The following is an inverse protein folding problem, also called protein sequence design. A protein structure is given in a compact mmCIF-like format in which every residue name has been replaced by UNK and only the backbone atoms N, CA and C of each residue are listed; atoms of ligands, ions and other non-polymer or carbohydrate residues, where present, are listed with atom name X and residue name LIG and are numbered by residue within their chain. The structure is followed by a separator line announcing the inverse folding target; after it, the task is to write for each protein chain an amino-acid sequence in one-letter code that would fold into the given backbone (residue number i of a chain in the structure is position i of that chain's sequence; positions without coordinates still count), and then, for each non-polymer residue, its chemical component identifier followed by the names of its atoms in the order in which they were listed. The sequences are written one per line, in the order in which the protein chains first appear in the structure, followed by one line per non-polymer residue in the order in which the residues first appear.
data_IF_313246604676
#
_entry.id   IF_313246604676
#
_cell.length_a   1.000
_cell.length_b   1.000
_cell.length_c   1.000
_cell.angle_alpha   90.00
_cell.angle_beta   90.00
_cell.angle_gamma   90.00
#
_symmetry.space_group_name_H-M   'P 1'
#
loop_
_entity.id
_entity.type
_entity.pdbx_description
1 polymer ?
#
# COMPACT_ATOMS: atom_id res chain seq x y z
N UNK A 1 -25.13 64.17 12.33
CA UNK A 1 -25.36 63.74 10.66
C UNK A 1 -24.39 62.02 11.48
N UNK A 2 -25.33 60.96 11.06
CA UNK A 2 -25.17 59.63 11.54
C UNK A 2 -25.28 58.94 9.68
N UNK A 3 -24.07 58.29 9.25
CA UNK A 3 -23.78 58.00 8.00
C UNK A 3 -24.29 56.29 8.42
N UNK A 4 -25.21 55.38 8.11
CA UNK A 4 -25.17 53.99 8.27
C UNK A 4 -24.71 53.42 6.83
N UNK A 5 -23.55 52.58 7.23
CA UNK A 5 -22.94 51.85 6.24
C UNK A 5 -23.69 50.71 6.39
N UNK A 6 -24.04 49.94 5.55
CA UNK A 6 -24.48 48.33 5.30
C UNK A 6 -23.42 47.95 5.11
N UNK A 7 -23.42 46.91 5.91
CA UNK A 7 -22.64 45.60 5.38
C UNK A 7 -23.37 44.53 4.26
N UNK A 8 -23.15 44.03 3.12
CA UNK A 8 -23.43 43.56 2.29
C UNK A 8 -23.16 41.51 2.92
N UNK A 9 -24.66 41.30 3.14
CA UNK A 9 -24.36 39.81 3.87
C UNK A 9 -24.39 38.80 2.39
N UNK A 10 -22.85 38.16 2.57
CA UNK A 10 -22.64 37.01 2.14
C UNK A 10 -23.18 35.86 2.55
N UNK A 11 -24.30 35.38 1.95
CA UNK A 11 -24.83 34.15 1.91
C UNK A 11 -23.82 32.79 1.11
N UNK A 12 -23.24 32.03 2.61
CA UNK A 12 -22.68 31.15 2.06
C UNK A 12 -23.57 29.97 2.13
N UNK A 13 -23.92 30.22 1.34
CA UNK A 13 -25.01 28.74 0.68
C UNK A 13 -24.66 27.43 0.69
N UNK A 14 -25.72 26.41 1.39
CA UNK A 14 -25.54 25.20 1.38
C UNK A 14 -25.16 24.64 0.19
N UNK A 15 -24.35 23.94 -0.65
CA UNK A 15 -23.96 23.31 -0.94
C UNK A 15 -23.40 21.53 -0.38
N UNK A 16 -24.19 20.79 -0.17
CA UNK A 16 -24.21 19.78 0.21
C UNK A 16 -23.53 18.96 -0.53
N UNK A 17 -22.37 18.90 -1.17
CA UNK A 17 -21.13 18.39 -1.81
C UNK A 17 -20.41 17.54 -0.43
N UNK A 18 -20.59 16.33 -0.38
CA UNK A 18 -19.48 15.80 0.57
C UNK A 18 -18.20 15.60 0.54
N UNK A 19 -17.39 16.71 0.56
CA UNK A 19 -15.60 16.78 0.49
C UNK A 19 -14.93 16.00 1.28
N UNK A 20 -15.10 14.59 1.01
CA UNK A 20 -14.62 13.83 1.57
C UNK A 20 -13.18 14.25 1.55
N UNK A 21 -12.12 14.83 3.52
CA UNK A 21 -11.19 15.27 3.44
C UNK A 21 -10.29 13.87 2.47
N UNK A 22 -9.95 13.62 1.87
CA UNK A 22 -8.86 12.53 1.29
C UNK A 22 -7.69 12.42 2.04
N UNK A 23 -6.74 11.68 2.80
CA UNK A 23 -5.59 11.71 3.54
C UNK A 23 -4.66 11.79 2.36
N UNK A 24 -3.17 12.24 3.04
CA UNK A 24 -2.30 12.01 1.83
C UNK A 24 -2.08 10.65 1.63
N UNK A 25 -2.48 9.62 2.19
CA UNK A 25 -2.23 8.33 1.58
C UNK A 25 -3.32 7.53 0.90
N UNK A 26 -4.65 8.50 0.93
CA UNK A 26 -5.17 8.17 -0.13
C UNK A 26 -5.23 8.49 -1.65
N UNK A 27 -4.80 9.98 -1.44
CA UNK A 27 -4.21 10.52 -2.82
C UNK A 27 -3.12 10.11 -3.07
N UNK A 28 -1.97 9.53 -2.40
CA UNK A 28 -0.53 8.34 -2.96
C UNK A 28 -1.51 7.23 -3.51
N UNK A 29 -2.04 6.63 -2.82
CA UNK A 29 -2.51 5.45 -3.44
C UNK A 29 -3.65 5.86 -4.73
N UNK A 30 -4.18 6.54 -4.75
CA UNK A 30 -5.39 6.50 -5.96
C UNK A 30 -4.56 7.16 -7.32
N UNK A 31 -3.19 7.35 -7.00
CA UNK A 31 -2.26 8.08 -7.93
C UNK A 31 -1.30 6.74 -8.46
N UNK A 32 -0.52 5.53 -7.37
CA UNK A 32 -0.17 4.25 -7.49
C UNK A 32 -0.96 3.21 -8.05
N UNK A 33 -2.18 3.73 -7.97
CA UNK A 33 -3.01 2.00 -8.43
C UNK A 33 -3.54 2.64 -9.58
N UNK A 34 -3.56 3.66 -10.24
CA UNK A 34 -4.17 4.26 -11.54
C UNK A 34 -3.70 3.48 -12.56
N UNK A 35 -4.22 2.61 -13.75
CA UNK A 35 -3.15 1.77 -14.64
C UNK A 35 -2.62 2.41 -16.03
N UNK A 36 -2.93 3.85 -15.86
CA UNK A 36 -2.32 5.08 -16.84
C UNK A 36 -0.70 5.37 -16.21
N UNK A 37 -0.96 5.34 -14.77
CA UNK A 37 0.25 5.93 -13.87
C UNK A 37 1.57 4.72 -14.47
N UNK A 38 2.91 5.46 -15.07
CA UNK A 38 3.54 4.77 -15.19
C UNK A 38 4.36 4.64 -13.62
N UNK A 39 4.58 3.32 -13.23
CA UNK A 39 5.09 3.10 -11.55
C UNK A 39 6.66 3.04 -12.23
N UNK A 40 6.92 4.30 -11.21
CA UNK A 40 8.16 4.78 -10.94
C UNK A 40 8.60 4.30 -9.47
N UNK A 41 10.33 4.64 -9.70
CA UNK A 41 11.12 4.08 -8.37
C UNK A 41 10.61 5.11 -7.20
N UNK A 42 10.33 6.50 -7.03
CA UNK A 42 10.57 7.43 -6.81
C UNK A 42 8.81 7.44 -6.05
N UNK A 43 7.85 6.93 -7.54
CA UNK A 43 6.48 6.88 -6.82
C UNK A 43 6.73 5.73 -5.67
N UNK A 44 6.76 4.70 -6.10
CA UNK A 44 7.04 3.42 -4.52
C UNK A 44 7.71 3.80 -3.53
N UNK A 45 9.13 4.99 -3.76
CA UNK A 45 9.27 5.21 -3.04
C UNK A 45 8.50 5.88 -1.79
N UNK A 46 8.18 7.30 -2.69
CA UNK A 46 6.86 8.01 -1.65
C UNK A 46 5.93 7.18 -1.22
N UNK A 47 5.22 6.07 -1.76
CA UNK A 47 4.14 5.40 -1.03
C UNK A 47 4.72 5.00 0.37
N UNK A 48 5.92 4.23 -0.21
CA UNK A 48 6.57 3.52 1.17
C UNK A 48 6.76 4.65 2.53
N UNK A 49 7.44 5.50 2.53
CA UNK A 49 7.27 7.07 3.27
C UNK A 49 5.80 6.95 3.62
N UNK A 50 4.90 7.70 2.78
CA UNK A 50 3.50 7.96 3.28
C UNK A 50 2.90 6.84 4.33
N UNK A 51 3.17 5.53 3.93
CA UNK A 51 2.56 4.83 4.29
C UNK A 51 3.36 4.29 5.94
N UNK A 52 4.56 4.38 5.76
CA UNK A 52 5.27 4.39 7.14
C UNK A 52 5.14 5.59 7.68
N UNK A 53 4.58 6.89 7.71
CA UNK A 53 4.47 7.93 8.71
C UNK A 53 3.21 7.60 9.05
N UNK A 54 2.25 6.81 8.88
CA UNK A 54 0.79 6.74 9.45
C UNK A 54 0.83 5.67 10.43
N UNK A 55 0.29 5.73 11.70
CA UNK A 55 0.25 4.62 12.84
C UNK A 55 -0.40 3.17 12.17
N UNK A 56 -1.58 3.28 11.34
CA UNK A 56 -2.31 2.39 10.43
C UNK A 56 -2.43 2.27 9.08
N UNK A 57 -1.40 2.65 8.34
CA UNK A 57 -0.90 3.24 7.00
C UNK A 57 -0.63 1.98 6.53
N UNK A 58 0.46 0.87 6.81
CA UNK A 58 0.98 -0.68 6.34
C UNK A 58 -0.78 -1.57 6.05
N UNK A 59 -1.58 -1.26 7.05
CA UNK A 59 -2.86 -2.37 6.95
C UNK A 59 -3.67 -1.70 6.18
N UNK A 60 -3.64 -0.36 6.28
CA UNK A 60 -5.08 0.67 5.80
C UNK A 60 -3.99 0.30 3.36
N UNK A 61 -2.74 0.70 3.13
CA UNK A 61 -1.97 0.40 2.01
C UNK A 61 -1.95 -0.72 1.06
N UNK A 62 -1.73 -1.98 2.32
CA UNK A 62 -1.91 -3.30 1.72
C UNK A 62 -3.27 -3.39 1.48
N UNK A 63 -4.45 -3.54 2.20
CA UNK A 63 -5.86 -3.58 2.07
C UNK A 63 -6.23 -3.21 0.94
N UNK A 64 -5.76 -1.81 0.85
CA UNK A 64 -6.50 -0.91 -0.80
C UNK A 64 -6.02 -1.56 -1.90
N UNK A 65 -4.61 -2.00 -1.47
CA UNK A 65 -3.93 -3.08 -3.02
C UNK A 65 -4.25 -4.12 -3.07
N UNK A 66 -4.96 -4.90 -2.14
CA UNK A 66 -5.38 -6.16 -2.02
C UNK A 66 -6.96 -6.30 -2.21
N UNK A 67 -7.56 -4.61 -2.57
CA UNK A 67 -9.00 -4.75 -3.15
C UNK A 67 -8.67 -4.48 -4.98
N UNK A 68 -7.92 -3.61 -4.76
CA UNK A 68 -7.44 -3.07 -6.34
C UNK A 68 -6.91 -4.22 -7.14
N UNK A 69 -6.12 -5.47 -6.32
CA UNK A 69 -5.83 -6.66 -7.09
C UNK A 69 -7.57 -7.62 -7.51
N UNK A 70 -8.18 -7.30 -6.70
CA UNK A 70 -9.57 -7.96 -7.15
C UNK A 70 -10.10 -7.41 -8.17
N UNK A 71 -9.64 -6.09 -8.26
CA UNK A 71 -10.39 -5.69 -9.70
C UNK A 71 -10.89 -6.23 -11.17
N UNK A 72 -12.28 -6.42 -11.16
CA UNK A 72 -12.84 -7.51 -13.00
C UNK A 72 -11.97 -6.80 -14.06
N UNK A 73 -11.37 -5.63 -13.66
CA UNK A 73 -10.12 -5.22 -15.17
C UNK A 73 -8.47 -5.94 -15.06
N UNK A 74 -8.35 -6.24 -15.74
CA UNK A 74 -6.98 -7.31 -15.55
C UNK A 74 -5.85 -6.21 -15.54
N UNK A 75 -6.00 -4.75 -16.36
CA UNK A 75 -4.78 -3.67 -16.32
C UNK A 75 -4.96 -3.48 -14.90
N UNK A 76 -5.91 -3.03 -14.11
CA UNK A 76 -6.01 -2.36 -12.89
C UNK A 76 -5.46 -3.86 -11.70
N UNK A 77 -5.55 -4.46 -11.75
CA UNK A 77 -5.49 -5.75 -10.85
C UNK A 77 -3.80 -6.18 -11.21
N UNK A 78 -3.11 -6.40 -12.67
CA UNK A 78 -1.81 -6.45 -12.85
C UNK A 78 -1.32 -5.23 -12.14
N UNK A 79 -1.48 -3.89 -12.25
CA UNK A 79 -0.77 -2.80 -12.22
C UNK A 79 -0.59 -2.91 -10.62
N UNK A 80 -1.81 -3.34 -9.92
CA UNK A 80 -2.14 -3.29 -8.30
C UNK A 80 -1.27 -4.37 -7.42
N UNK A 81 -0.89 -5.38 -8.19
CA UNK A 81 -0.02 -6.91 -7.98
C UNK A 81 1.32 -5.69 -8.24
N UNK A 82 1.41 -5.62 -9.40
CA UNK A 82 2.86 -4.88 -9.53
C UNK A 82 3.36 -3.67 -8.26
N UNK A 83 2.34 -2.94 -7.72
CA UNK A 83 2.74 -2.23 -6.82
C UNK A 83 2.79 -2.57 -5.49
N UNK A 84 1.89 -3.75 -5.71
CA UNK A 84 2.28 -4.54 -4.20
C UNK A 84 3.53 -5.44 -3.80
N UNK A 85 4.33 -5.64 -4.96
CA UNK A 85 5.34 -6.47 -5.00
C UNK A 85 6.53 -5.36 -4.73
N UNK A 86 6.64 -4.17 -5.38
CA UNK A 86 7.30 -3.00 -4.66
C UNK A 86 7.55 -2.67 -3.84
N UNK A 87 6.13 -2.21 -3.49
CA UNK A 87 6.04 -1.92 -2.03
C UNK A 87 6.73 -3.02 -0.85
N UNK A 88 6.51 -4.14 -1.13
CA UNK A 88 6.83 -5.30 -0.01
C UNK A 88 8.32 -5.44 -0.20
N UNK A 89 9.05 -5.00 -1.49
CA UNK A 89 10.36 -5.34 -1.40
C UNK A 89 11.02 -3.66 -0.81
N UNK A 90 10.73 -2.71 -0.80
CA UNK A 90 11.20 -1.26 -0.23
C UNK A 90 10.85 -0.61 0.78
N UNK A 91 9.18 -1.25 1.43
CA UNK A 91 8.51 -0.83 2.52
C UNK A 91 8.70 -0.95 3.61
N UNK A 92 10.25 -1.62 4.01
CA UNK A 92 10.60 -2.10 4.97
C UNK A 92 9.89 -2.82 5.79
N UNK A 93 10.00 -3.15 7.44
CA UNK A 93 10.03 -4.09 8.09
C UNK A 93 8.31 -3.79 8.37
N UNK A 94 8.27 -2.56 8.78
CA UNK A 94 6.47 -2.27 9.07
C UNK A 94 5.74 -3.14 7.94
N UNK A 95 6.01 -2.75 6.57
CA UNK A 95 5.02 -2.88 5.67
C UNK A 95 5.28 -4.63 5.75
N UNK A 96 6.54 -5.31 5.33
CA UNK A 96 6.61 -6.69 5.62
C UNK A 96 6.05 -7.80 6.58
N UNK A 97 6.40 -6.81 7.96
CA UNK A 97 5.43 -7.27 9.29
C UNK A 97 3.89 -7.49 8.87
N UNK A 98 3.27 -6.64 8.35
CA UNK A 98 1.65 -6.79 7.95
C UNK A 98 1.59 -7.33 6.98
N UNK A 99 2.22 -7.70 6.14
CA UNK A 99 2.39 -8.80 4.50
C UNK A 99 2.44 -9.91 5.16
N UNK A 100 3.07 -10.21 6.69
CA UNK A 100 3.84 -11.62 6.75
C UNK A 100 2.39 -12.25 7.69
N UNK A 101 1.26 -11.45 8.28
CA UNK A 101 0.19 -11.53 8.66
C UNK A 101 -0.79 -12.68 8.66
N UNK A 102 -1.24 -13.67 8.94
CA UNK A 102 -2.00 -14.46 8.24
C UNK A 102 -3.04 -13.75 8.10
N UNK A 103 -4.25 -12.98 8.42
CA UNK A 103 -5.07 -12.05 8.35
C UNK A 103 -5.02 -11.74 6.79
N UNK A 104 -3.62 -10.89 6.70
CA UNK A 104 -3.68 -10.58 5.32
C UNK A 104 -3.34 -11.71 3.86
N UNK A 105 -2.58 -12.17 4.44
CA UNK A 105 -2.44 -13.89 3.58
C UNK A 105 -3.63 -14.55 2.99
N UNK A 106 -4.16 -14.71 4.30
CA UNK A 106 -5.40 -15.23 3.86
C UNK A 106 -6.55 -14.49 3.25
N UNK A 107 -6.62 -13.20 3.31
CA UNK A 107 -7.42 -12.17 2.00
C UNK A 107 -7.06 -12.60 0.61
N UNK A 108 -6.11 -11.74 1.06
CA UNK A 108 -4.98 -12.70 -0.82
C UNK A 108 -5.14 -13.92 -1.16
N UNK A 109 -5.27 -15.02 -0.57
CA UNK A 109 -5.67 -16.38 -0.76
C UNK A 109 -6.95 -16.37 -1.61
N UNK A 110 -7.79 -16.07 -1.03
CA UNK A 110 -9.30 -16.24 -1.48
C UNK A 110 -9.68 -15.30 -2.75
N UNK A 111 -8.64 -14.38 -2.65
CA UNK A 111 -9.11 -13.38 -4.19
C UNK A 111 -8.47 -14.03 -5.25
N UNK A 112 -7.56 -14.76 -5.17
CA UNK A 112 -6.82 -15.32 -6.38
C UNK A 112 -7.24 -16.79 -6.48
N UNK A 113 -8.06 -17.49 -5.98
CA UNK A 113 -8.48 -18.99 -6.80
C UNK A 113 -10.02 -18.33 -7.26
N UNK A 114 -10.26 -18.55 -8.37
CA UNK A 114 -9.69 -20.13 -8.93
C UNK A 114 -9.17 -19.96 -10.47
N UNK A 115 -8.54 -19.22 -11.03
CA UNK A 115 -8.24 -19.28 -12.77
C UNK A 115 -6.95 -18.06 -12.87
N UNK A 116 -6.41 -17.47 -12.10
CA UNK A 116 -5.66 -16.64 -12.85
C UNK A 116 -4.08 -16.63 -12.65
N UNK A 117 -4.01 -17.84 -11.62
CA UNK A 117 -2.68 -17.78 -10.47
C UNK A 117 -1.15 -18.19 -10.94
N UNK A 118 -0.61 -18.37 -11.60
CA UNK A 118 0.91 -18.78 -11.93
C UNK A 118 1.62 -18.06 -11.37
N UNK A 119 1.84 -16.41 -11.69
CA UNK A 119 2.42 -15.10 -10.95
C UNK A 119 2.28 -15.38 -9.58
N UNK A 120 0.64 -15.56 -8.77
CA UNK A 120 0.50 -15.10 -7.62
C UNK A 120 0.92 -16.37 -6.72
N UNK A 121 1.49 -17.85 -7.41
CA UNK A 121 1.65 -18.79 -6.67
C UNK A 121 3.23 -18.71 -6.98
N UNK A 122 3.84 -17.94 -7.40
CA UNK A 122 5.01 -17.90 -7.77
C UNK A 122 5.53 -16.49 -6.31
N UNK A 123 4.82 -15.77 -6.05
CA UNK A 123 4.78 -14.30 -5.37
C UNK A 123 4.83 -15.01 -4.22
N UNK A 124 3.88 -15.88 -3.64
CA UNK A 124 3.49 -16.76 -2.28
C UNK A 124 4.72 -17.68 -2.36
N UNK A 125 5.37 -18.65 -2.94
CA UNK A 125 6.52 -19.23 -3.19
C UNK A 125 7.23 -18.64 -3.10
N UNK A 126 7.98 -17.75 -3.10
CA UNK A 126 9.10 -16.53 -2.98
C UNK A 126 9.39 -15.71 -2.11
N UNK A 127 8.00 -15.71 -1.44
CA UNK A 127 7.95 -15.04 0.01
C UNK A 127 8.49 -15.61 0.98
N UNK A 128 7.40 -17.20 1.10
CA UNK A 128 7.65 -18.52 2.20
C UNK A 128 9.17 -18.62 2.18
N UNK A 129 9.71 -18.64 0.83
CA UNK A 129 10.86 -19.40 1.07
C UNK A 129 12.19 -17.71 1.07
N UNK A 130 11.90 -16.97 1.70
CA UNK A 130 12.73 -15.56 1.36
C UNK A 130 12.43 -14.57 3.03
N UNK A 131 11.07 -14.96 3.45
CA UNK A 131 11.30 -14.62 4.57
C UNK A 131 11.05 -14.98 5.62
N UNK A 132 11.08 -16.68 5.81
CA UNK A 132 11.30 -17.34 6.67
C UNK A 132 12.76 -17.55 6.97
N UNK A 133 13.70 -16.28 7.59
CA UNK A 133 14.92 -16.94 8.05
C UNK A 133 14.82 -17.71 9.16
N UNK A 134 15.77 -18.63 9.17
CA UNK A 134 15.28 -19.77 10.33
C UNK A 134 15.37 -18.94 11.43
N UNK A 135 14.28 -18.76 12.69
CA UNK A 135 14.51 -18.09 13.88
C UNK A 135 13.92 -19.35 14.78
N UNK A 136 14.62 -20.17 14.38
CA UNK A 136 14.33 -21.42 15.45
C UNK A 136 15.82 -21.89 16.04
N UNK A 137 16.32 -21.76 16.65
CA UNK A 137 17.77 -21.52 17.56
C UNK A 137 18.60 -22.84 17.63
N UNK A 138 20.03 -22.77 16.74
CA UNK A 138 20.31 -23.51 17.54
C UNK A 138 22.20 -22.76 18.01
N UNK A 139 22.30 -22.92 18.87
CA UNK A 139 23.61 -22.43 19.84
C UNK A 139 25.12 -22.59 19.23
N UNK A 140 25.46 -21.07 18.79
CA UNK A 140 27.41 -21.41 18.98
C UNK A 140 27.70 -21.77 17.25
N UNK A 141 28.21 -20.84 16.87
CA UNK A 141 29.94 -21.00 16.51
C UNK A 141 29.78 -19.87 15.21
N UNK A 142 30.72 -18.62 15.45
CA UNK A 142 31.63 -17.79 15.04
C UNK A 142 31.78 -17.86 13.66
N UNK A 143 31.29 -16.86 12.73
CA UNK A 143 32.57 -15.87 11.94
C UNK A 143 31.72 -15.20 11.34
N UNK A 144 32.21 -14.29 11.26
CA UNK A 144 32.66 -13.13 10.19
C UNK A 144 31.61 -12.08 8.97
N UNK A 145 30.92 -11.27 9.77
CA UNK A 145 30.47 -10.02 8.74
C UNK A 145 31.25 -9.60 7.64
N UNK A 146 31.65 -9.81 7.44
CA UNK A 146 33.08 -8.93 6.11
C UNK A 146 32.00 -8.82 4.78
N UNK A 147 31.80 -7.38 4.41
CA UNK A 147 31.68 -6.66 3.05
C UNK A 147 30.69 -6.60 2.44
N UNK A 148 29.92 -5.58 2.57
CA UNK A 148 29.39 -4.64 1.28
C UNK A 148 30.43 -4.27 0.35
N UNK A 149 30.01 -5.18 -0.74
CA UNK A 149 30.56 -4.15 -1.87
C UNK A 149 29.73 -4.32 -2.82
#
# INVERSE_FOLDING_TARGET
MQTNSIQPSSSSSSNSTATFELTELDICLARCTNPLTTITDELIDQLCSVTNSQTNGPYTTLRFLAYKAQSPQESEALHSLLVLELIAKRGGYRIADELGKFRFLNEIIKIVSPKVSILLLMIIKCYSIKFFPPVFGKSNITKSWSTYH
#
